data_IF_608824725072
#
_entry.id   IF_608824725072
#
_cell.length_a   1.000
_cell.length_b   1.000
_cell.length_c   1.000
_cell.angle_alpha   90.00
_cell.angle_beta   90.00
_cell.angle_gamma   90.00
#
_symmetry.space_group_name_H-M   'P 1'
#
loop_
_entity.id
_entity.type
_entity.pdbx_description
1 polymer ?
#
# COMPACT_ATOMS: atom_id res chain seq x y z
N UNK A 1 -6.66 -11.44 11.34
CA UNK A 1 -6.93 -10.69 10.31
C UNK A 1 -6.49 -8.90 10.59
N UNK A 2 -5.27 -8.88 10.24
CA UNK A 2 -4.89 -7.31 10.54
C UNK A 2 -5.79 -6.23 9.96
N UNK A 3 -7.03 -5.59 10.70
CA UNK A 3 -7.42 -3.99 10.45
C UNK A 3 -7.03 -3.35 10.59
N UNK A 4 -5.49 -3.04 9.95
CA UNK A 4 -4.66 -1.88 10.70
C UNK A 4 -4.35 -0.92 9.70
N UNK A 5 -5.27 -0.19 9.12
CA UNK A 5 -4.51 1.23 8.00
C UNK A 5 -5.01 2.34 8.56
N UNK A 6 -4.32 3.16 9.36
CA UNK A 6 -3.95 3.96 10.21
C UNK A 6 -3.42 4.89 9.14
N UNK A 7 -4.46 5.53 8.28
CA UNK A 7 -4.33 6.07 6.60
C UNK A 7 -4.83 7.90 7.63
N UNK A 8 -3.65 8.75 7.47
CA UNK A 8 -3.84 10.07 7.75
C UNK A 8 -3.28 11.18 6.56
N UNK A 9 -4.63 11.77 6.51
CA UNK A 9 -4.85 12.46 4.90
C UNK A 9 -4.05 13.45 5.37
N UNK A 10 -2.81 14.05 4.85
CA UNK A 10 -1.96 15.60 4.38
C UNK A 10 -2.81 16.11 3.04
N UNK A 11 -3.44 16.88 3.10
CA UNK A 11 -3.51 18.44 2.29
C UNK A 11 -4.69 17.32 1.13
N UNK A 12 -4.70 17.38 0.34
CA UNK A 12 -5.54 16.66 -0.62
C UNK A 12 -4.82 15.48 -1.80
N UNK A 13 -3.28 15.44 -1.54
CA UNK A 13 -2.92 14.87 -2.20
C UNK A 13 -2.06 14.05 -1.80
N UNK A 14 -1.90 14.19 -0.77
CA UNK A 14 -1.02 12.82 0.27
C UNK A 14 -1.69 12.04 1.37
N UNK A 15 -1.29 10.96 1.41
CA UNK A 15 -1.39 9.90 3.25
C UNK A 15 -0.68 9.81 3.49
N UNK A 16 -0.62 9.63 4.86
CA UNK A 16 0.85 9.03 5.52
C UNK A 16 -0.05 7.59 5.78
N UNK A 17 0.71 6.40 5.58
CA UNK A 17 0.01 5.16 5.71
C UNK A 17 0.81 3.75 6.61
N UNK A 18 0.04 2.51 7.37
CA UNK A 18 0.99 2.06 7.54
C UNK A 18 2.24 1.24 6.49
N UNK A 19 2.27 1.55 5.30
CA UNK A 19 3.19 1.33 4.27
C UNK A 19 4.48 2.27 3.90
N UNK A 20 3.56 3.64 4.69
CA UNK A 20 4.96 5.20 3.97
C UNK A 20 3.56 6.02 3.91
N UNK A 21 4.47 6.95 2.63
CA UNK A 21 3.95 8.18 2.00
C UNK A 21 3.08 7.51 0.34
N UNK A 22 1.72 7.89 0.30
CA UNK A 22 1.14 7.53 -0.59
C UNK A 22 0.40 8.32 -1.14
N UNK A 23 0.74 8.70 -2.37
CA UNK A 23 0.15 9.65 -3.40
C UNK A 23 -1.33 9.26 -3.45
N UNK A 24 -2.50 10.38 -2.96
CA UNK A 24 -4.13 9.76 -3.39
C UNK A 24 -4.71 10.19 -4.57
N UNK A 25 -4.05 10.28 -5.46
CA UNK A 25 -4.38 10.24 -7.01
C UNK A 25 -3.98 9.08 -7.56
N UNK A 26 -5.07 8.05 -7.77
CA UNK A 26 -5.08 6.90 -8.08
C UNK A 26 -4.26 6.86 -9.69
N UNK A 27 -4.46 7.77 -10.33
CA UNK A 27 -4.30 7.76 -11.94
C UNK A 27 -2.81 7.62 -11.94
N UNK A 28 -2.18 8.34 -10.72
CA UNK A 28 -0.67 8.15 -10.36
C UNK A 28 0.03 6.93 -10.72
N UNK A 29 -1.03 5.74 -10.28
CA UNK A 29 -0.59 4.25 -9.58
C UNK A 29 0.69 4.02 -9.02
N UNK A 30 0.71 5.23 -7.80
CA UNK A 30 1.57 4.71 -6.95
C UNK A 30 3.30 5.06 -6.92
N UNK A 31 3.10 5.52 -8.48
CA UNK A 31 4.59 5.91 -8.88
C UNK A 31 5.13 7.14 -7.98
N UNK A 32 4.26 7.76 -7.17
CA UNK A 32 5.14 8.44 -6.28
C UNK A 32 5.07 8.25 -4.87
N UNK A 33 4.38 7.29 -4.73
CA UNK A 33 4.14 6.48 -3.33
C UNK A 33 6.17 5.87 -2.63
N UNK A 34 6.37 6.34 -1.40
CA UNK A 34 7.66 6.45 -0.62
C UNK A 34 7.33 4.87 0.09
N UNK A 35 7.22 3.96 0.17
CA UNK A 35 7.68 3.21 0.93
C UNK A 35 8.45 3.40 2.51
N UNK A 36 8.44 3.10 3.55
CA UNK A 36 9.16 3.05 4.65
C UNK A 36 10.61 3.06 4.67
N UNK A 37 10.81 1.87 3.93
CA UNK A 37 11.88 1.12 3.92
C UNK A 37 12.94 2.19 3.10
N UNK A 38 12.65 3.35 2.12
CA UNK A 38 12.80 4.37 1.74
C UNK A 38 12.88 5.73 2.58
N UNK A 39 11.88 5.86 2.67
CA UNK A 39 11.52 7.48 4.07
C UNK A 39 12.66 7.92 3.71
N UNK A 40 14.12 7.22 4.27
CA UNK A 40 15.05 8.66 4.49
C UNK A 40 16.08 8.44 3.52
N UNK A 41 15.63 7.67 2.07
CA UNK A 41 16.52 7.80 0.87
C UNK A 41 16.14 9.08 0.07
N UNK A 42 17.05 10.49 0.25
CA UNK A 42 16.65 11.53 0.31
C UNK A 42 16.93 11.96 -1.02
N UNK A 43 17.86 10.94 -2.05
CA UNK A 43 17.83 11.10 -3.50
C UNK A 43 15.94 10.76 -3.91
N UNK A 44 15.46 9.27 -3.65
CA UNK A 44 14.15 9.26 -3.33
C UNK A 44 13.07 10.47 -3.46
N UNK A 45 13.18 10.87 -2.59
CA UNK A 45 12.64 12.05 -1.85
C UNK A 45 12.71 12.97 -2.80
N UNK A 46 13.50 13.56 -3.02
CA UNK A 46 13.93 14.23 -4.01
C UNK A 46 13.77 14.73 -5.31
N UNK A 47 13.64 13.34 -5.52
CA UNK A 47 12.71 13.46 -7.23
C UNK A 47 11.16 13.20 -7.28
N UNK A 48 10.90 12.78 -6.08
CA UNK A 48 9.45 12.93 -6.03
C UNK A 48 8.64 14.24 -6.26
N UNK A 49 9.64 14.49 -5.02
CA UNK A 49 9.32 16.61 -4.52
C UNK A 49 9.42 17.17 -5.68
N UNK A 50 10.41 17.12 -6.74
CA UNK A 50 10.71 17.77 -8.13
C UNK A 50 9.57 17.74 -8.96
N UNK A 51 8.68 16.44 -8.89
CA UNK A 51 7.74 16.27 -9.99
C UNK A 51 6.92 17.06 -10.75
N UNK A 52 6.49 17.50 -11.48
CA UNK A 52 5.45 18.29 -11.85
C UNK A 52 4.26 18.04 -11.35
N UNK A 53 3.54 19.09 -10.79
CA UNK A 53 2.09 18.79 -10.00
C UNK A 53 2.16 18.32 -8.57
N UNK A 54 3.54 18.36 -7.55
CA UNK A 54 3.37 18.03 -7.02
C UNK A 54 3.23 19.26 -5.83
N UNK A 55 1.91 18.97 -4.55
CA UNK A 55 2.09 20.07 -3.97
C UNK A 55 3.52 19.66 -2.69
N UNK A 56 4.36 20.23 -2.88
CA UNK A 56 5.59 20.53 -1.97
C UNK A 56 5.82 20.65 -0.26
N UNK A 57 4.74 21.35 -0.12
CA UNK A 57 3.97 21.51 1.45
C UNK A 57 3.35 20.85 1.89
N UNK A 58 2.26 19.73 0.96
CA UNK A 58 1.92 18.74 1.44
C UNK A 58 3.26 17.86 1.72
N UNK A 59 3.69 17.42 0.90
CA UNK A 59 4.51 16.35 0.57
C UNK A 59 5.65 16.56 1.91
N UNK A 60 5.97 17.79 2.12
CA UNK A 60 7.10 17.52 3.40
C UNK A 60 6.38 17.68 4.51
N UNK A 61 5.27 18.12 4.50
CA UNK A 61 4.55 17.55 5.74
C UNK A 61 4.76 16.39 6.42
N UNK A 62 4.12 15.59 5.15
CA UNK A 62 3.55 14.22 4.54
C UNK A 62 4.91 13.11 5.18
N UNK A 63 6.20 14.10 4.90
CA UNK A 63 7.41 13.61 5.31
C UNK A 63 7.71 13.79 6.18
N UNK A 64 7.58 14.71 6.82
CA UNK A 64 7.72 15.20 8.64
C UNK A 64 6.92 14.02 9.36
N UNK A 65 5.58 13.99 9.40
CA UNK A 65 5.28 12.84 10.06
C UNK A 65 5.00 11.64 9.80
N UNK A 66 5.65 11.05 8.61
CA UNK A 66 5.85 9.64 8.65
C UNK A 66 7.76 9.32 9.05
N UNK A 67 8.07 10.13 9.05
CA UNK A 67 9.50 10.00 9.82
C UNK A 67 9.67 9.75 10.82
N UNK A 68 8.25 10.76 11.89
CA UNK A 68 7.96 10.88 13.27
C UNK A 68 7.82 9.63 13.56
N UNK A 69 6.59 8.90 12.98
CA UNK A 69 5.97 7.80 12.99
C UNK A 69 6.74 6.39 12.37
N UNK A 70 8.04 6.73 11.49
CA UNK A 70 9.07 5.58 11.46
C UNK A 70 10.59 6.09 11.52
N UNK A 71 10.62 6.31 12.80
CA UNK A 71 12.30 6.61 12.82
C UNK A 71 12.86 5.47 12.06
N UNK A 72 14.22 6.16 11.00
CA UNK A 72 15.36 5.15 10.58
C UNK A 72 15.63 3.97 11.76
N UNK A 73 16.01 4.26 13.12
CA UNK A 73 16.82 3.17 13.92
C UNK A 73 15.16 1.65 14.45
N UNK A 74 14.33 1.78 14.06
CA UNK A 74 13.22 1.36 13.77
C UNK A 74 12.86 -0.33 13.05
N UNK A 75 13.60 -0.33 11.90
CA UNK A 75 13.26 -0.96 11.01
C UNK A 75 14.43 -2.07 10.10
N UNK A 76 15.41 -3.05 10.93
CA UNK A 76 15.67 -3.67 10.10
C UNK A 76 16.06 -5.28 10.29
N UNK A 77 15.86 -5.39 12.01
CA UNK A 77 16.61 -6.75 12.48
C UNK A 77 15.24 -7.71 12.15
N UNK A 78 13.84 -7.63 12.98
CA UNK A 78 12.96 -8.95 12.70
C UNK A 78 12.17 -9.05 11.57
N UNK A 79 12.08 -8.18 10.50
CA UNK A 79 11.06 -8.51 9.64
C UNK A 79 12.45 -8.93 7.89
N UNK A 80 13.35 -8.25 8.06
CA UNK A 80 14.14 -9.20 7.48
C UNK A 80 14.72 -10.05 7.43
N UNK A 81 15.02 -10.60 8.90
CA UNK A 81 15.47 -11.56 9.74
C UNK A 81 14.64 -12.68 9.69
N UNK A 82 13.38 -12.60 9.43
CA UNK A 82 12.37 -13.47 9.29
C UNK A 82 12.11 -13.72 7.82
N UNK A 83 12.04 -12.93 6.93
CA UNK A 83 11.84 -13.21 5.19
C UNK A 83 13.17 -14.11 4.93
N UNK A 84 14.55 -13.79 5.89
CA UNK A 84 16.07 -14.40 5.17
C UNK A 84 15.67 -15.79 5.83
N UNK A 85 15.05 -16.02 7.15
CA UNK A 85 15.12 -17.35 7.88
C UNK A 85 13.38 -18.08 6.83
N UNK A 86 12.99 -17.43 5.97
CA UNK A 86 11.45 -18.00 4.97
C UNK A 86 12.06 -18.54 4.44
N UNK A 87 13.70 -18.07 3.60
CA UNK A 87 13.93 -18.81 2.27
C UNK A 87 13.10 -18.13 0.71
N UNK A 88 12.96 -17.08 0.94
CA UNK A 88 11.94 -16.95 -0.37
C UNK A 88 12.61 -16.28 -1.31
N UNK A 89 14.07 -15.85 -1.42
CA UNK A 89 14.40 -15.73 -2.27
C UNK A 89 15.44 -17.39 -2.84
N UNK A 90 15.08 -18.03 -3.93
CA UNK A 90 15.91 -18.60 -4.97
C UNK A 90 14.66 -18.98 -5.76
N UNK A 91 15.09 -18.45 -6.74
CA UNK A 91 14.89 -19.19 -8.33
C UNK A 91 13.45 -19.36 -8.67
N UNK A 92 13.07 -19.21 -10.31
CA UNK A 92 11.63 -19.39 -10.72
C UNK A 92 11.10 -20.90 -11.05
N UNK A 93 10.70 -21.96 -10.17
CA UNK A 93 9.82 -22.86 -9.89
C UNK A 93 9.31 -22.79 -10.88
N UNK A 94 9.18 -22.93 -12.52
CA UNK A 94 8.20 -23.54 -13.32
C UNK A 94 7.98 -24.73 -12.82
N UNK A 95 6.26 -24.38 -12.05
CA UNK A 95 5.55 -25.80 -11.70
C UNK A 95 4.17 -25.39 -12.38
N UNK A 96 3.73 -26.28 -13.42
CA UNK A 96 2.19 -26.51 -13.95
C UNK A 96 1.46 -26.36 -13.08
N UNK A 97 0.42 -25.94 -12.25
CA UNK A 97 -0.37 -26.08 -11.27
C UNK A 97 -1.35 -26.32 -12.11
N UNK A 98 -1.90 -27.66 -12.65
CA UNK A 98 -2.93 -28.49 -12.98
C UNK A 98 -4.33 -27.94 -11.89
N UNK A 99 -4.67 -26.86 -12.21
CA UNK A 99 -6.14 -26.18 -11.34
C UNK A 99 -7.03 -27.37 -11.61
N UNK A 100 -7.35 -28.10 -10.42
CA UNK A 100 -8.62 -28.31 -10.40
C UNK A 100 -9.81 -27.76 -11.13
N UNK A 101 -10.48 -28.11 -12.14
CA UNK A 101 -11.46 -27.61 -12.52
C UNK A 101 -12.80 -27.55 -12.04
N UNK A 102 -12.62 -26.46 -11.25
CA UNK A 102 -14.15 -26.22 -10.42
C UNK A 102 -15.60 -25.83 -10.91
N UNK A 103 -15.77 -27.07 -10.87
CA UNK A 103 -17.33 -27.35 -11.37
C UNK A 103 -18.29 -26.34 -10.60
N UNK A 104 -18.78 -25.29 -10.98
CA UNK A 104 -19.96 -24.78 -10.82
C UNK A 104 -21.06 -25.29 -11.16
N UNK A 105 -22.37 -25.33 -10.29
CA UNK A 105 -23.14 -25.57 -10.66
C UNK A 105 -24.19 -24.95 -10.19
N UNK A 106 -25.17 -23.74 -11.31
CA UNK A 106 -25.67 -23.12 -10.96
C UNK A 106 -27.47 -24.04 -10.67
N UNK A 107 -27.19 -24.46 -9.58
CA UNK A 107 -28.83 -24.59 -8.92
C UNK A 107 -30.00 -23.28 -9.09
N UNK A 108 -30.43 -23.50 -10.12
CA UNK A 108 -31.37 -22.14 -11.04
C UNK A 108 -32.02 -21.46 -9.82
N UNK A 109 -32.11 -21.46 -8.42
CA UNK A 109 -32.74 -20.55 -7.58
C UNK A 109 -32.88 -19.14 -7.39
N UNK A 110 -33.31 -18.27 -8.05
CA UNK A 110 -33.20 -17.03 -8.33
C UNK A 110 -32.77 -15.99 -6.50
N UNK A 111 -32.00 -15.78 -6.37
CA UNK A 111 -31.28 -15.06 -5.49
C UNK A 111 -32.21 -13.99 -5.17
N UNK A 112 -32.71 -14.15 -3.59
CA UNK A 112 -33.71 -13.03 -3.13
C UNK A 112 -32.68 -12.37 -2.61
N UNK A 113 -32.31 -11.13 -3.28
CA UNK A 113 -31.77 -9.83 -3.12
C UNK A 113 -32.45 -9.06 -2.16
N UNK A 114 -32.14 -9.19 -1.02
CA UNK A 114 -32.54 -7.88 0.02
C UNK A 114 -32.84 -6.42 -0.51
N UNK A 115 -33.85 -5.89 -0.11
CA UNK A 115 -34.05 -4.24 -0.87
C UNK A 115 -32.81 -3.39 -0.58
N UNK A 116 -32.50 -3.08 -1.80
CA UNK A 116 -30.97 -1.86 -1.68
C UNK A 116 -31.16 -1.01 -0.63
N UNK A 117 -30.13 -1.13 0.51
CA UNK A 117 -30.33 0.40 1.48
C UNK A 117 -30.62 2.05 0.37
N UNK A 118 -31.81 2.53 0.98
CA UNK A 118 -32.13 3.88 0.47
C UNK A 118 -31.14 4.91 1.15
N UNK A 119 -29.94 5.44 0.79
CA UNK A 119 -28.96 6.37 1.79
C UNK A 119 -30.09 7.78 1.58
N UNK A 120 -31.13 8.29 2.82
CA UNK A 120 -31.61 9.64 2.59
C UNK A 120 -30.69 10.64 2.74
N UNK A 121 -30.88 11.41 1.76
CA UNK A 121 -29.96 12.70 2.44
C UNK A 121 -30.62 13.46 3.40
#
# INVERSE_FOLDING_TARGET
MALHRDIFWIGRQWAVTGAGIQAVDQRLRGVLDIDIARLWDEGLVQSRRAKPGVNAEDFDRALTMARERFPETAVSAPFLAQLKALGVVETPVVSPVVAPAMQLRAEGRLARFLPQWRVRR
#
